data_IF_066925237976
#
_entry.id   IF_066925237976
#
_cell.length_a   1.000
_cell.length_b   1.000
_cell.length_c   1.000
_cell.angle_alpha   90.00
_cell.angle_beta   90.00
_cell.angle_gamma   90.00
#
_symmetry.space_group_name_H-M   'P 1'
#
loop_
_entity.id
_entity.type
_entity.pdbx_description
1 polymer ?
#
# COMPACT_ATOMS: atom_id res chain seq x y z
N UNK A 1 8.20 -16.54 1.94
CA UNK A 1 7.79 -15.53 3.05
C UNK A 1 7.02 -14.36 2.22
N UNK A 2 6.85 -13.29 3.09
CA UNK A 2 6.03 -12.29 2.58
C UNK A 2 7.50 -11.19 2.57
N UNK A 3 7.17 -10.49 1.65
CA UNK A 3 8.54 -9.25 1.09
C UNK A 3 7.78 -7.83 1.44
N UNK A 4 7.85 -7.29 2.20
CA UNK A 4 7.14 -5.74 2.41
C UNK A 4 8.67 -4.82 1.45
N UNK A 5 8.34 -4.60 0.55
CA UNK A 5 8.95 -3.50 -0.01
C UNK A 5 8.87 -1.83 0.25
N UNK A 6 9.76 -1.17 0.91
CA UNK A 6 9.65 0.14 1.39
C UNK A 6 8.92 0.75 0.19
N UNK A 7 8.26 1.92 0.13
CA UNK A 7 7.29 2.59 -0.44
C UNK A 7 7.17 4.44 -0.52
N UNK A 8 6.60 5.07 -1.09
CA UNK A 8 6.14 6.30 -0.82
C UNK A 8 7.16 7.20 0.16
N UNK A 9 6.93 7.55 1.20
CA UNK A 9 7.58 8.02 2.22
C UNK A 9 8.31 7.55 2.78
N UNK A 10 8.49 6.17 2.94
CA UNK A 10 9.62 5.56 3.95
C UNK A 10 10.66 5.29 2.94
N UNK A 11 10.52 4.88 1.60
CA UNK A 11 11.66 4.51 0.97
C UNK A 11 12.22 6.15 0.24
N UNK A 12 11.45 6.82 0.34
CA UNK A 12 12.13 8.11 -0.27
C UNK A 12 13.12 9.10 1.46
N UNK A 13 12.24 8.57 2.42
CA UNK A 13 13.31 8.49 3.58
C UNK A 13 14.57 8.09 3.74
N UNK A 14 13.99 6.93 3.30
CA UNK A 14 15.41 5.85 2.59
C UNK A 14 16.83 6.33 2.13
N UNK A 15 16.08 7.12 0.98
CA UNK A 15 17.17 7.57 0.10
C UNK A 15 17.38 8.77 0.26
N UNK A 16 16.96 9.45 0.90
CA UNK A 16 16.57 10.75 1.07
C UNK A 16 17.72 11.34 2.64
N UNK A 17 17.24 10.75 3.64
CA UNK A 17 17.35 10.84 5.34
C UNK A 17 18.41 9.71 6.06
N UNK A 18 18.49 8.59 5.30
CA UNK A 18 19.06 7.79 5.48
C UNK A 18 17.74 6.86 6.76
N UNK A 19 17.08 7.05 6.70
CA UNK A 19 15.45 6.90 8.22
C UNK A 19 14.75 7.57 7.53
N UNK A 20 13.64 7.91 8.82
CA UNK A 20 12.32 8.81 7.87
C UNK A 20 12.81 10.06 7.98
N UNK A 21 11.72 10.49 7.14
CA UNK A 21 11.31 11.68 7.04
C UNK A 21 10.64 12.64 8.58
N UNK A 22 11.68 13.58 9.04
CA UNK A 22 11.07 13.49 10.38
C UNK A 22 9.80 14.44 10.55
N UNK A 23 8.65 14.12 9.76
CA UNK A 23 7.56 14.72 9.69
C UNK A 23 6.32 13.19 9.18
N UNK A 24 7.19 12.59 8.93
CA UNK A 24 6.37 11.38 8.49
C UNK A 24 5.95 10.49 10.11
N UNK A 25 5.12 9.45 9.68
CA UNK A 25 4.65 8.92 10.97
C UNK A 25 3.78 7.58 11.29
N UNK A 26 3.86 7.47 9.27
CA UNK A 26 3.67 6.04 8.99
C UNK A 26 4.04 5.01 8.55
N UNK A 27 4.06 4.00 8.12
CA UNK A 27 5.08 2.89 7.35
C UNK A 27 3.96 2.69 6.18
N UNK A 28 4.86 2.79 4.65
CA UNK A 28 4.05 2.25 3.48
C UNK A 28 5.07 1.44 2.95
N UNK A 29 4.17 0.64 2.60
CA UNK A 29 4.90 -0.92 2.24
C UNK A 29 4.31 -1.35 0.69
N UNK A 30 4.90 -1.79 -0.52
CA UNK A 30 4.33 -2.08 -1.19
C UNK A 30 4.53 -4.04 -1.53
N UNK A 31 3.63 -4.32 -1.77
CA UNK A 31 3.75 -6.58 -2.25
C UNK A 31 3.16 -6.19 -3.36
N UNK A 32 4.29 -7.07 -4.12
CA UNK A 32 3.50 -8.20 -5.15
C UNK A 32 2.34 -8.24 -5.21
N UNK A 33 1.47 -8.62 -5.85
CA UNK A 33 -0.25 -8.88 -5.65
C UNK A 33 -0.22 -10.20 -4.97
N UNK A 34 0.67 -11.26 -5.48
CA UNK A 34 0.27 -12.75 -4.64
C UNK A 34 0.87 -12.82 -3.51
N UNK A 35 1.40 -11.84 -2.73
CA UNK A 35 1.95 -11.66 -1.47
C UNK A 35 0.88 -10.75 -1.15
N UNK A 36 0.39 -9.71 -1.40
CA UNK A 36 -0.67 -8.91 -0.76
C UNK A 36 -2.33 -9.43 -0.96
N UNK A 37 -2.41 -10.33 -1.72
CA UNK A 37 -3.64 -10.96 -1.66
C UNK A 37 -3.39 -11.99 0.06
N UNK A 38 -2.72 -12.57 -0.06
CA UNK A 38 -1.91 -13.77 1.34
C UNK A 38 -1.77 -12.96 2.33
N UNK A 39 -1.61 -11.76 2.47
CA UNK A 39 -1.20 -10.38 3.62
C UNK A 39 -2.98 -10.39 4.24
N UNK A 40 -3.99 -9.82 2.87
CA UNK A 40 -5.07 -9.61 3.03
C UNK A 40 -6.17 -10.67 3.78
N UNK A 41 -6.09 -11.61 3.03
CA UNK A 41 -6.87 -12.76 3.41
C UNK A 41 -5.93 -13.63 4.90
N UNK A 42 -5.00 -13.38 5.46
CA UNK A 42 -4.15 -13.77 6.65
C UNK A 42 -5.09 -12.46 7.64
N UNK A 43 -5.13 -11.04 7.06
CA UNK A 43 -5.62 -10.36 8.40
C UNK A 43 -7.17 -10.86 8.32
N UNK A 44 -8.26 -10.52 7.15
CA UNK A 44 -9.34 -11.17 7.10
C UNK A 44 -9.51 -12.32 7.98
N UNK A 45 -8.63 -13.28 8.17
CA UNK A 45 -8.53 -14.98 8.97
C UNK A 45 -8.57 -14.47 10.65
N UNK A 46 -7.25 -13.90 10.87
CA UNK A 46 -6.60 -13.78 11.99
C UNK A 46 -6.64 -12.21 13.08
N UNK A 47 -7.09 -11.20 12.15
CA UNK A 47 -6.84 -9.92 13.03
C UNK A 47 -8.15 -9.23 13.12
N UNK A 48 -8.52 -9.01 14.21
CA UNK A 48 -9.60 -8.12 13.88
C UNK A 48 -10.09 -6.48 13.24
N UNK A 49 -10.91 -6.67 12.45
CA UNK A 49 -11.30 -5.09 11.55
C UNK A 49 -11.56 -4.12 12.60
N UNK A 50 -11.22 -3.10 12.39
CA UNK A 50 -11.50 -1.62 13.11
C UNK A 50 -12.68 -1.63 13.85
N UNK A 51 -13.46 -1.82 12.89
CA UNK A 51 -14.90 -2.04 13.83
C UNK A 51 -15.24 -3.03 15.04
N UNK A 52 -14.63 -4.39 14.58
CA UNK A 52 -14.65 -5.52 15.45
C UNK A 52 -14.10 -4.97 16.72
N UNK A 53 -12.78 -4.15 16.15
CA UNK A 53 -12.00 -4.21 17.12
C UNK A 53 -12.78 -3.12 18.55
N UNK A 54 -13.46 -2.30 18.38
CA UNK A 54 -13.94 -1.49 19.33
C UNK A 54 -14.96 -2.16 19.90
N UNK A 55 -15.84 -2.91 18.59
CA UNK A 55 -17.39 -3.58 19.41
C UNK A 55 -16.76 -4.94 20.08
N UNK A 56 -15.21 -5.31 20.01
CA UNK A 56 -15.19 -6.37 20.78
C UNK A 56 -15.64 -7.14 22.17
N UNK A 57 -16.32 -7.84 22.43
CA UNK A 57 -16.41 -8.30 23.90
C UNK A 57 -15.74 -9.44 24.25
N UNK A 58 -15.58 -9.61 25.24
CA UNK A 58 -14.60 -10.58 25.62
C UNK A 58 -14.54 -12.23 25.79
N UNK A 59 -16.15 -12.50 24.86
CA UNK A 59 -16.36 -13.69 24.64
C UNK A 59 -16.10 -14.06 22.67
N UNK A 60 -15.87 -12.51 21.84
CA UNK A 60 -15.85 -12.51 21.09
C UNK A 60 -14.07 -13.41 20.46
N UNK A 61 -13.48 -13.28 21.50
CA UNK A 61 -11.71 -13.60 21.82
C UNK A 61 -11.67 -15.07 21.15
N UNK A 62 -12.77 -15.72 21.17
CA UNK A 62 -12.88 -17.21 20.90
C UNK A 62 -12.97 -17.64 19.23
N UNK A 63 -13.64 -16.73 18.81
CA UNK A 63 -14.71 -16.90 17.20
C UNK A 63 -13.97 -17.06 16.28
N UNK A 64 -12.45 -16.17 16.46
CA UNK A 64 -11.85 -16.00 14.97
C UNK A 64 -10.25 -16.84 15.44
N UNK A 65 -10.25 -17.51 16.53
CA UNK A 65 -8.74 -18.18 17.03
C UNK A 65 -7.23 -17.48 16.77
N UNK A 66 -7.79 -15.66 17.39
CA UNK A 66 -6.62 -15.06 17.13
C UNK A 66 -5.92 -15.26 18.52
N UNK A 67 -4.69 -15.08 17.80
CA UNK A 67 -3.42 -15.28 18.57
C UNK A 67 -3.21 -14.37 19.74
N UNK A 68 -2.46 -14.55 21.05
CA UNK A 68 -2.74 -13.64 22.22
C UNK A 68 -1.81 -12.12 21.68
N UNK A 69 -0.29 -12.65 21.03
CA UNK A 69 0.12 -11.73 20.12
C UNK A 69 -0.73 -10.54 19.66
N UNK A 70 -1.72 -11.12 18.39
CA UNK A 70 -2.37 -10.56 17.65
C UNK A 70 -3.68 -9.62 18.27
N UNK A 71 -4.38 -9.83 19.13
CA UNK A 71 -5.12 -9.15 20.25
C UNK A 71 -4.99 -7.10 20.33
N UNK A 72 -3.81 -7.04 19.79
CA UNK A 72 -3.57 -5.34 19.91
C UNK A 72 -3.57 -4.80 19.02
N UNK A 73 -3.79 -5.48 17.53
CA UNK A 73 -3.52 -5.02 16.29
C UNK A 73 -5.32 -5.30 16.07
N UNK A 74 -5.69 -3.85 14.89
CA UNK A 74 -6.73 -4.29 14.04
C UNK A 74 -6.30 -3.86 12.81
N UNK A 75 -7.29 -4.40 11.66
CA UNK A 75 -7.20 -3.82 10.43
C UNK A 75 -7.84 -3.26 9.15
N UNK A 76 -7.24 -2.37 8.40
CA UNK A 76 -8.81 -1.71 7.67
C UNK A 76 -8.80 -2.09 6.37
N UNK A 77 -9.77 -2.38 5.15
CA UNK A 77 -9.60 -2.36 4.51
C UNK A 77 -10.07 -1.49 3.58
N UNK A 78 -9.41 0.00 3.07
CA UNK A 78 -9.62 0.90 2.39
C UNK A 78 -10.16 0.82 0.78
N UNK A 79 -10.20 -0.46 0.26
CA UNK A 79 -10.20 -0.67 -1.24
C UNK A 79 -9.29 -0.04 -2.05
N UNK A 80 -8.63 1.02 -1.45
CA UNK A 80 -7.23 1.29 -2.51
C UNK A 80 -6.04 0.87 -2.00
N UNK A 81 -5.64 0.26 -0.65
CA UNK A 81 -5.02 -0.01 0.01
C UNK A 81 -5.26 -0.83 1.52
N UNK A 82 -4.81 -1.98 1.87
CA UNK A 82 -4.94 -2.70 3.28
C UNK A 82 -4.28 -1.85 4.81
N UNK A 83 -4.44 -1.52 5.66
CA UNK A 83 -3.77 -1.02 7.05
C UNK A 83 -3.79 -1.94 7.83
N UNK A 84 -2.59 -2.29 9.05
CA UNK A 84 -3.00 -2.50 9.96
C UNK A 84 -2.16 -1.65 11.55
N UNK A 85 -3.02 -1.42 12.11
CA UNK A 85 -3.00 -0.41 13.31
C UNK A 85 -2.45 -1.53 14.41
N UNK A 86 -1.28 -1.29 15.11
CA UNK A 86 -1.22 -1.48 16.44
C UNK A 86 -1.98 -0.18 18.08
N UNK A 87 -2.54 -0.15 18.37
CA UNK A 87 -2.60 0.95 19.47
C UNK A 87 -1.36 0.49 20.91
N UNK A 88 -1.22 1.60 20.94
CA UNK A 88 -0.18 2.13 21.95
C UNK A 88 -0.93 2.36 23.28
N UNK A 89 0.49 2.20 24.24
CA UNK A 89 -0.44 2.41 25.65
C UNK A 89 -0.58 4.19 25.95
N UNK A 90 0.12 5.09 25.19
CA UNK A 90 -0.21 6.71 25.14
C UNK A 90 -1.47 6.37 24.42
N UNK A 91 -2.47 5.47 24.04
CA UNK A 91 -3.63 6.16 23.35
C UNK A 91 -3.30 6.39 21.77
N UNK A 92 -1.90 6.41 21.59
CA UNK A 92 -1.47 6.76 19.74
C UNK A 92 -2.03 5.32 19.03
N UNK A 93 -1.67 5.09 18.03
CA UNK A 93 -1.91 4.31 17.11
C UNK A 93 -0.51 4.16 16.30
N UNK A 94 0.03 3.23 16.33
CA UNK A 94 1.00 2.91 14.93
C UNK A 94 0.45 2.40 13.69
N UNK A 95 0.67 2.27 12.52
CA UNK A 95 0.26 2.20 11.52
C UNK A 95 1.34 1.63 10.53
N UNK A 96 0.93 0.54 9.68
CA UNK A 96 1.14 0.00 8.59
C UNK A 96 0.73 -0.01 7.02
N UNK A 97 0.76 0.66 6.11
CA UNK A 97 0.22 0.30 5.08
C UNK A 97 0.74 -0.25 3.87
N UNK A 98 -0.32 -1.07 3.63
CA UNK A 98 0.34 -2.25 2.10
C UNK A 98 -0.22 -1.39 0.76
N UNK A 99 0.09 -1.42 -0.22
CA UNK A 99 0.06 -1.97 -1.64
C UNK A 99 0.13 -2.19 -2.65
N UNK A 100 -0.68 -2.78 -3.52
CA UNK A 100 -0.19 -3.69 -4.34
C UNK A 100 0.12 -3.16 -5.58
N UNK A 101 1.35 -4.23 -6.19
CA UNK A 101 2.18 -3.97 -7.37
C UNK A 101 1.78 -5.16 -8.20
N UNK A 102 1.53 -4.69 -9.05
CA UNK A 102 1.43 -5.88 -10.33
C UNK A 102 2.12 -5.99 -11.38
N UNK A 103 2.60 -7.38 -11.85
CA UNK A 103 2.47 -7.73 -13.41
C UNK A 103 1.58 -7.72 -14.37
N UNK A 104 2.20 -6.79 -15.36
CA UNK A 104 0.82 -6.91 -16.70
C UNK A 104 1.63 -7.04 -17.78
N UNK A 105 0.34 -8.07 -18.22
CA UNK A 105 0.39 -8.79 -19.46
C UNK A 105 1.65 -7.91 -20.95
N UNK A 106 2.11 -8.94 -21.47
CA UNK A 106 3.24 -7.60 -22.52
C UNK A 106 2.45 -7.17 -23.56
N UNK A 107 1.18 -7.82 -24.21
CA UNK A 107 0.43 -7.07 -25.24
C UNK A 107 -0.41 -5.97 -24.27
N UNK A 108 -0.39 -5.73 -23.19
CA UNK A 108 -1.49 -4.87 -22.52
C UNK A 108 -0.86 -3.11 -22.56
N UNK A 109 -1.21 -2.58 -23.39
CA UNK A 109 -0.38 -1.62 -23.51
C UNK A 109 -0.65 -0.44 -22.02
N UNK A 110 0.21 0.77 -21.43
CA UNK A 110 -0.01 1.30 -20.44
C UNK A 110 -1.07 2.51 -21.10
N UNK A 111 -1.32 2.86 -22.25
CA UNK A 111 -2.41 3.65 -22.65
C UNK A 111 -3.56 3.10 -22.21
N UNK A 112 -4.17 1.75 -22.26
CA UNK A 112 -5.55 0.99 -21.82
C UNK A 112 -5.58 1.49 -20.70
N UNK A 113 -4.10 0.91 -20.06
CA UNK A 113 -4.10 0.58 -18.64
C UNK A 113 -4.52 2.35 -17.83
N UNK A 114 -4.27 2.81 -18.50
CA UNK A 114 -4.33 4.36 -17.71
C UNK A 114 -5.82 5.08 -18.66
N UNK A 115 -6.31 4.83 -18.97
CA UNK A 115 -7.61 4.73 -19.54
C UNK A 115 -8.89 3.99 -18.64
N UNK A 116 -8.32 2.51 -18.62
CA UNK A 116 -9.07 1.99 -17.90
C UNK A 116 -9.24 2.36 -16.16
N UNK A 117 -7.91 2.56 -15.62
CA UNK A 117 -7.81 3.43 -14.93
C UNK A 117 -8.65 4.64 -13.83
N UNK A 118 -8.59 5.37 -15.30
CA UNK A 118 -9.24 6.88 -14.74
C UNK A 118 -10.43 6.45 -14.67
N UNK A 119 -11.09 5.90 -15.64
CA UNK A 119 -12.54 5.24 -14.78
C UNK A 119 -12.80 4.60 -13.93
N UNK A 120 -12.08 3.65 -13.43
CA UNK A 120 -11.94 3.25 -11.88
C UNK A 120 -12.08 4.17 -11.10
N UNK A 121 -11.10 5.56 -11.43
CA UNK A 121 -10.70 6.11 -10.53
C UNK A 121 -11.58 7.23 -10.12
N UNK A 122 -12.72 7.76 -11.22
CA UNK A 122 -13.55 8.77 -11.57
C UNK A 122 -15.17 7.47 -10.57
N UNK A 123 -15.00 6.32 -10.92
CA UNK A 123 -16.25 5.98 -10.51
C UNK A 123 -15.78 5.67 -8.66
N UNK A 124 -14.51 5.36 -7.97
CA UNK A 124 -14.32 5.29 -7.29
C UNK A 124 -14.12 6.77 -5.80
N UNK A 125 -14.06 8.14 -6.59
CA UNK A 125 -13.76 9.32 -6.43
C UNK A 125 -15.52 9.76 -5.87
N UNK A 126 -16.74 9.27 -7.04
CA UNK A 126 -18.50 9.16 -6.79
C UNK A 126 -18.62 8.28 -5.82
N UNK A 127 -18.29 7.05 -4.99
CA UNK A 127 -18.53 6.40 -3.68
C UNK A 127 -18.51 6.86 -2.80
N UNK A 128 -20.23 6.80 -2.25
CA UNK A 128 -20.91 7.32 -0.94
C UNK A 128 -20.31 7.05 0.54
N UNK A 129 -19.63 5.64 0.39
CA UNK A 129 -19.36 5.02 1.61
C UNK A 129 -17.82 4.24 1.11
N UNK A 130 -17.03 3.67 2.35
CA UNK A 130 -15.93 2.60 1.90
C UNK A 130 -16.37 0.91 1.36
N UNK A 131 -17.61 0.79 1.83
CA UNK A 131 -18.14 -0.65 1.01
C UNK A 131 -18.11 -0.34 -0.19
N UNK A 132 -18.90 1.10 -1.35
CA UNK A 132 -18.70 1.32 -2.32
C UNK A 132 -17.32 1.11 -3.02
N UNK A 133 -16.65 1.60 -2.22
CA UNK A 133 -15.24 2.10 -2.93
C UNK A 133 -14.62 0.43 -2.88
N UNK A 134 -14.53 -0.20 -1.82
CA UNK A 134 -14.17 -1.69 -1.89
C UNK A 134 -14.61 -2.18 -3.23
N UNK A 135 -16.45 -2.51 -3.17
CA UNK A 135 -16.39 -2.68 -4.57
C UNK A 135 -16.28 -2.72 -5.70
N UNK A 136 -16.04 -0.72 -5.84
CA UNK A 136 -15.08 -0.43 -7.16
C UNK A 136 -14.28 -1.23 -7.53
N UNK A 137 -13.08 -1.42 -6.45
CA UNK A 137 -12.12 -2.04 -6.42
C UNK A 137 -11.79 -3.08 -6.70
N UNK A 138 -12.85 -3.88 -6.44
CA UNK A 138 -12.92 -5.39 -6.56
C UNK A 138 -13.03 -6.19 -7.76
N UNK A 139 -14.69 -4.94 -8.15
CA UNK A 139 -15.14 -4.90 -9.88
C UNK A 139 -13.45 -4.61 -10.72
N UNK A 140 -12.85 -4.05 -10.72
CA UNK A 140 -11.73 -3.18 -11.37
C UNK A 140 -10.80 -4.52 -11.59
N UNK A 141 -10.24 -5.30 -10.27
CA UNK A 141 -9.65 -6.55 -10.31
C UNK A 141 -10.48 -7.05 -11.13
N UNK A 142 -11.59 -7.52 -11.15
CA UNK A 142 -12.28 -8.98 -11.69
C UNK A 142 -12.38 -7.94 -13.39
N UNK A 143 -12.47 -7.15 -13.81
CA UNK A 143 -12.55 -6.19 -14.80
C UNK A 143 -11.26 -6.58 -15.80
N UNK A 144 -10.19 -6.27 -14.97
CA UNK A 144 -8.94 -6.03 -15.51
C UNK A 144 -7.62 -7.36 -15.27
N UNK A 145 -8.55 -8.73 -15.03
CA UNK A 145 -8.04 -9.63 -14.11
C UNK A 145 -7.59 -10.27 -15.59
N UNK A 146 -7.61 -10.26 -17.04
CA UNK A 146 -7.26 -11.00 -18.26
C UNK A 146 -5.97 -9.92 -18.23
N UNK A 147 -5.35 -8.91 -17.61
CA UNK A 147 -4.16 -8.13 -18.08
C UNK A 147 -3.09 -8.02 -16.65
N UNK A 148 -3.41 -8.80 -16.03
CA UNK A 148 -2.63 -8.86 -14.39
C UNK A 148 -1.86 -10.44 -15.02
N UNK A 149 -0.47 -10.60 -14.77
CA UNK A 149 0.18 -11.78 -15.36
C UNK A 149 0.55 -12.36 -13.97
N UNK A 150 1.64 -13.36 -13.51
CA UNK A 150 2.26 -13.87 -12.86
C UNK A 150 3.78 -13.25 -12.60
N UNK A 151 3.73 -12.86 -14.18
CA UNK A 151 5.05 -12.58 -14.51
C UNK A 151 5.40 -12.31 -15.45
N UNK A 152 6.02 -10.64 -16.06
CA UNK A 152 5.79 -10.00 -17.05
C UNK A 152 7.13 -8.91 -17.00
N UNK A 153 8.10 -8.16 -18.00
CA UNK A 153 8.48 -7.06 -17.67
C UNK A 153 7.69 -5.82 -17.55
N UNK A 154 6.72 -5.99 -17.32
CA UNK A 154 5.59 -4.79 -17.16
C UNK A 154 5.36 -5.16 -15.83
N UNK A 155 5.81 -3.68 -15.06
CA UNK A 155 5.23 -3.58 -13.49
C UNK A 155 4.43 -2.42 -13.50
N UNK A 156 3.64 -2.59 -12.74
CA UNK A 156 3.13 -0.99 -12.27
C UNK A 156 2.07 -1.05 -11.08
N UNK A 157 1.81 0.13 -9.94
CA UNK A 157 1.00 -0.13 -9.49
C UNK A 157 -0.27 -0.83 -9.54
N UNK A 158 -0.76 -1.66 -8.57
CA UNK A 158 -2.30 -2.37 -8.76
C UNK A 158 -2.67 -1.45 -9.06
N UNK A 159 -3.90 -2.03 -9.56
CA UNK A 159 -5.30 -1.22 -9.92
C UNK A 159 -6.07 -0.77 -8.86
N UNK A 160 -6.41 -1.42 -7.83
CA UNK A 160 -6.62 -0.62 -6.80
C UNK A 160 -5.72 -0.08 -5.71
N UNK A 161 -4.52 0.00 -6.08
CA UNK A 161 -3.29 1.12 -5.40
C UNK A 161 -4.09 2.45 -6.44
N UNK A 162 -3.84 2.53 -7.54
CA UNK A 162 -4.28 3.66 -8.26
C UNK A 162 -4.61 5.23 -7.58
N UNK A 163 -5.68 4.97 -6.81
CA UNK A 163 -6.26 5.92 -6.07
C UNK A 163 -5.44 6.90 -5.28
N UNK A 164 -4.58 6.38 -4.71
CA UNK A 164 -3.36 7.47 -3.81
C UNK A 164 -2.47 7.89 -4.91
N UNK A 165 -2.21 7.44 -6.25
CA UNK A 165 -1.25 7.82 -7.16
C UNK A 165 -1.49 8.85 -7.93
N UNK A 166 -2.79 9.56 -8.12
CA UNK A 166 -3.23 10.23 -9.46
C UNK A 166 -2.65 11.36 -10.05
N UNK A 167 -1.55 11.84 -9.04
CA UNK A 167 -0.57 12.64 -9.80
C UNK A 167 0.49 11.82 -10.82
N UNK A 168 0.97 10.42 -10.81
CA UNK A 168 1.98 10.10 -11.10
C UNK A 168 1.64 9.13 -12.41
N UNK A 169 0.61 9.01 -12.95
CA UNK A 169 0.70 8.52 -14.42
C UNK A 169 1.92 8.81 -14.98
N UNK A 170 2.83 8.61 -14.96
CA UNK A 170 4.17 9.06 -15.91
C UNK A 170 4.14 8.05 -17.17
N UNK A 171 3.69 7.70 -17.81
CA UNK A 171 3.77 7.49 -19.22
C UNK A 171 4.71 6.09 -19.36
N UNK A 172 4.85 5.21 -19.03
CA UNK A 172 4.98 3.92 -19.31
C UNK A 172 5.15 3.10 -17.70
N UNK A 173 5.48 1.91 -18.11
CA UNK A 173 5.56 0.42 -17.40
C UNK A 173 7.11 0.68 -16.64
N UNK A 174 6.55 0.35 -15.35
CA UNK A 174 7.96 -0.02 -14.86
C UNK A 174 8.82 -0.93 -14.91
N UNK A 175 9.75 -1.00 -15.82
CA UNK A 175 10.95 -2.09 -16.16
C UNK A 175 11.10 -2.89 -14.82
N UNK A 176 11.15 -4.25 -14.94
CA UNK A 176 11.20 -5.03 -14.35
C UNK A 176 12.17 -5.03 -13.42
N UNK A 177 13.36 -5.03 -13.92
CA UNK A 177 15.34 -4.37 -13.49
C UNK A 177 15.53 -3.43 -12.19
N UNK A 178 14.13 -2.29 -12.15
CA UNK A 178 13.89 -1.29 -11.56
C UNK A 178 13.74 -1.67 -10.36
N UNK A 179 12.77 -2.68 -10.13
CA UNK A 179 12.17 -3.27 -8.78
C UNK A 179 13.12 -4.53 -8.31
N UNK A 180 13.47 -5.49 -9.62
CA UNK A 180 14.28 -6.80 -9.09
C UNK A 180 15.38 -6.74 -9.35
N UNK A 181 16.66 -7.35 -8.87
CA UNK A 181 16.54 -8.42 -7.38
C UNK A 181 15.89 -7.10 -6.51
N UNK A 182 14.90 -7.86 -5.40
CA UNK A 182 15.15 -6.68 -4.15
C UNK A 182 16.23 -6.69 -3.58
N UNK A 183 16.52 -5.42 -3.13
CA UNK A 183 17.59 -5.20 -2.48
C UNK A 183 17.18 -4.97 -0.85
N UNK A 184 18.35 -6.31 0.53
CA UNK A 184 17.60 -5.85 1.28
C UNK A 184 18.13 -4.78 1.93
N UNK A 185 17.57 -4.30 2.84
CA UNK A 185 18.44 -2.44 3.51
C UNK A 185 17.38 -2.72 4.81
N UNK A 186 18.29 -1.77 5.87
CA UNK A 186 18.30 -1.14 6.97
C UNK A 186 17.47 0.03 6.84
N UNK A 187 16.44 -0.27 7.75
CA UNK A 187 15.84 1.33 8.01
C UNK A 187 14.58 1.17 9.21
N UNK A 188 15.51 2.27 9.97
CA UNK A 188 15.32 2.64 11.75
C UNK A 188 15.91 1.21 12.49
N UNK A 189 16.56 0.67 11.65
CA UNK A 189 17.73 -0.69 12.50
C UNK A 189 16.65 -1.86 12.12
N UNK A 190 15.27 -1.71 11.58
CA UNK A 190 14.75 -3.07 10.91
C UNK A 190 15.34 -3.46 9.33
N UNK A 191 15.06 -4.86 9.10
CA UNK A 191 15.31 -5.42 7.86
C UNK A 191 14.09 -5.35 7.11
N UNK A 192 13.73 -4.54 5.71
CA UNK A 192 13.06 -4.30 4.87
C UNK A 192 13.82 -4.55 3.85
N UNK A 193 12.84 -4.79 2.73
CA UNK A 193 13.37 -4.75 1.32
C UNK A 193 12.82 -3.29 0.51
N UNK A 194 14.14 -2.99 -0.56
CA UNK A 194 13.53 -2.12 -1.53
C UNK A 194 13.84 -2.38 -2.69
N UNK A 195 13.51 -1.71 -3.78
CA UNK A 195 13.27 -2.00 -5.53
C UNK A 195 15.42 -1.86 -5.71
N UNK A 196 15.67 -2.68 -6.71
CA UNK A 196 16.79 -2.44 -6.80
C UNK A 196 17.52 -0.92 -7.16
N UNK A 197 16.96 -0.18 -8.27
CA UNK A 197 16.76 0.77 -8.69
C UNK A 197 16.04 2.01 -7.28
N UNK A 198 15.95 2.45 -6.32
CA UNK A 198 15.03 3.49 -5.25
C UNK A 198 14.90 4.21 -6.18
N UNK A 199 16.09 5.40 -6.62
CA UNK A 199 15.65 6.43 -6.99
C UNK A 199 15.54 6.32 -8.45
N UNK A 200 15.55 5.64 -8.80
CA UNK A 200 14.55 5.73 -10.51
C UNK A 200 12.95 4.92 -10.38
N UNK A 201 13.20 4.26 -8.90
CA UNK A 201 11.59 3.68 -8.52
C UNK A 201 10.75 4.56 -8.34
N UNK A 202 11.05 5.81 -7.40
CA UNK A 202 10.72 7.09 -6.73
C UNK A 202 10.33 8.05 -7.78
N UNK A 203 11.43 8.04 -9.04
CA UNK A 203 10.59 8.73 -10.43
C UNK A 203 9.50 8.42 -11.21
N UNK A 204 9.20 6.94 -10.57
CA UNK A 204 7.33 6.82 -10.93
C UNK A 204 6.27 7.89 -9.85
N UNK A 205 6.79 8.15 -8.73
CA UNK A 205 5.85 9.08 -7.74
C UNK A 205 6.13 10.00 -7.65
N UNK A 206 7.31 10.22 -8.02
CA UNK A 206 7.87 12.21 -7.08
C UNK A 206 8.20 12.83 -8.75
N UNK A 207 8.12 14.03 -8.78
CA UNK A 207 8.94 14.79 -9.96
C UNK A 207 10.11 15.02 -9.56
N UNK A 208 10.58 15.42 -8.26
CA UNK A 208 11.72 15.91 -7.98
C UNK A 208 11.89 15.23 -6.19
N UNK A 209 12.65 14.43 -6.34
CA UNK A 209 12.84 13.24 -4.70
C UNK A 209 13.28 14.17 -3.51
N UNK A 210 14.65 15.53 -4.21
CA UNK A 210 15.22 16.35 -3.69
C UNK A 210 14.57 17.52 -3.30
N UNK A 211 13.50 18.05 -3.67
CA UNK A 211 12.81 19.17 -3.65
C UNK A 211 11.95 18.88 -2.45
N UNK A 212 12.21 19.79 -1.07
CA UNK A 212 11.51 19.71 -0.10
C UNK A 212 9.89 20.37 -0.45
N UNK A 213 8.82 20.03 0.01
CA UNK A 213 7.16 20.51 -0.33
C UNK A 213 7.82 21.60 0.73
N UNK A 214 6.73 22.72 0.75
CA UNK A 214 6.92 23.82 1.01
C UNK A 214 5.59 24.24 2.49
N UNK A 215 5.02 22.90 2.70
CA UNK A 215 4.13 22.58 3.51
C UNK A 215 4.75 21.28 4.90
N UNK A 216 6.33 21.97 4.91
CA UNK A 216 7.33 20.84 5.95
C UNK A 216 6.79 21.13 7.41
N UNK A 217 6.50 20.31 8.35
CA UNK A 217 6.30 20.64 9.27
C UNK A 217 4.71 20.47 9.80
N UNK A 218 3.39 20.38 8.98
CA UNK A 218 2.22 19.68 9.32
C UNK A 218 2.15 18.04 8.94
N UNK A 219 2.37 17.42 9.69
CA UNK A 219 1.82 16.18 9.68
C UNK A 219 0.22 16.41 9.52
N UNK A 220 0.11 15.78 8.01
CA UNK A 220 -1.09 15.29 8.06
C UNK A 220 -2.29 14.43 9.00
N UNK A 221 -1.47 13.32 9.70
CA UNK A 221 -2.08 12.43 9.95
C UNK A 221 -2.40 12.69 11.49
N UNK A 222 -1.50 13.54 12.12
CA UNK A 222 -1.80 13.95 13.74
C UNK A 222 -3.01 14.89 14.19
N UNK A 223 -4.31 14.88 13.15
CA UNK A 223 -5.49 16.05 13.50
C UNK A 223 -6.45 14.80 13.85
N UNK A 224 -6.43 13.59 13.84
CA UNK A 224 -7.25 12.76 15.08
C UNK A 224 -7.48 12.73 15.98
N UNK A 225 -7.12 13.54 17.00
CA UNK A 225 -8.17 13.87 18.55
C UNK A 225 -9.11 14.40 18.59
#
# INVERSE_FOLDING_TARGET
GIRPILDGGNLLGYVRHNGYIPWDDDIDCMLIREEYDRVKDYFRQHIYTIEEFYHRDKTDRLRKGILEEMKEYCWMDYGDHIQILKFLEDGKAAGMDFFSLDYYAEDYSFQEFTDFAGKVNQKWMLAASLEDKRKCTETALIENRQNIARESSHLYFGIDNMMMRRKSFKGSWIPKEVIFPLRRVTFEGEHFWAPNDPEKFLAYEYDNIWEFPDDVGISKHIGMS
#
